data_IF_313563005798
#
_entry.id   IF_313563005798
#
_cell.length_a   1.000
_cell.length_b   1.000
_cell.length_c   1.000
_cell.angle_alpha   90.00
_cell.angle_beta   90.00
_cell.angle_gamma   90.00
#
_symmetry.space_group_name_H-M   'P 1'
#
loop_
_entity.id
_entity.type
_entity.pdbx_description
1 polymer ?
#
# COMPACT_ATOMS: atom_id res chain seq x y z
N UNK A 1 22.85 2.53 -14.65
CA UNK A 1 22.23 2.60 -13.98
C UNK A 1 21.72 3.23 -14.53
N UNK A 2 21.40 2.49 -14.81
CA UNK A 2 20.83 3.29 -14.37
C UNK A 2 19.89 3.48 -14.27
N UNK A 3 20.38 3.57 -14.59
CA UNK A 3 19.89 4.33 -14.04
C UNK A 3 19.28 4.44 -13.55
N UNK A 4 19.35 4.01 -13.17
CA UNK A 4 19.16 4.10 -12.95
C UNK A 4 18.25 4.06 -12.93
N UNK A 5 17.96 3.53 -13.58
CA UNK A 5 17.58 4.69 -13.29
C UNK A 5 16.91 4.53 -13.95
N UNK A 6 17.07 4.69 -13.73
CA UNK A 6 16.78 4.80 -14.72
C UNK A 6 15.44 4.99 -15.26
N UNK A 7 15.31 4.67 -14.72
CA UNK A 7 14.53 4.69 -15.55
C UNK A 7 13.50 4.16 -15.03
N UNK A 8 13.16 3.31 -14.71
CA UNK A 8 11.72 2.30 -14.31
C UNK A 8 11.42 2.67 -12.67
N UNK A 9 10.40 3.39 -12.44
CA UNK A 9 10.17 4.06 -11.01
C UNK A 9 10.28 2.63 -10.23
N UNK A 10 10.99 2.79 -9.26
CA UNK A 10 11.27 1.15 -7.91
C UNK A 10 10.54 1.51 -7.31
N UNK A 11 9.50 0.50 -7.34
CA UNK A 11 8.31 0.33 -6.40
C UNK A 11 9.05 -0.02 -4.87
N UNK A 12 9.19 0.55 -3.90
CA UNK A 12 9.43 -0.34 -2.83
C UNK A 12 8.25 -0.84 -2.05
N UNK A 13 8.68 -1.70 -1.66
CA UNK A 13 7.85 -2.87 -1.04
C UNK A 13 7.76 -3.98 0.42
N UNK A 14 6.94 -3.78 1.34
CA UNK A 14 7.22 -4.85 1.74
C UNK A 14 5.72 -5.90 2.06
N UNK A 15 6.55 -7.50 2.48
CA UNK A 15 5.88 -8.66 2.56
C UNK A 15 4.88 -8.48 3.97
N UNK A 16 3.79 -8.94 3.74
CA UNK A 16 3.00 -9.29 4.87
C UNK A 16 2.28 -10.16 4.75
N UNK A 17 1.14 -11.50 5.67
CA UNK A 17 1.05 -12.14 5.64
C UNK A 17 -0.28 -12.12 5.84
N UNK A 18 -1.27 -12.75 6.06
CA UNK A 18 -2.44 -12.64 6.32
C UNK A 18 -2.55 -13.82 7.06
N UNK A 19 -3.22 -13.17 8.74
CA UNK A 19 -2.88 -13.87 9.91
C UNK A 19 -4.70 -14.22 10.64
N UNK A 20 -4.56 -14.94 11.59
CA UNK A 20 -6.03 -15.25 11.89
C UNK A 20 -6.94 -14.30 12.00
N UNK A 21 -6.21 -13.35 13.26
CA UNK A 21 -6.97 -12.73 13.64
C UNK A 21 -7.17 -11.35 12.17
N UNK A 22 -6.59 -11.38 11.22
CA UNK A 22 -7.12 -10.15 9.79
C UNK A 22 -8.68 -10.63 9.43
N UNK A 23 -9.19 -12.01 9.80
CA UNK A 23 -10.00 -12.03 9.17
C UNK A 23 -11.12 -11.67 9.95
N UNK A 24 -11.93 -11.24 9.07
CA UNK A 24 -13.86 -11.16 9.71
C UNK A 24 -14.99 -12.38 10.08
N UNK A 25 -15.49 -12.36 10.40
CA UNK A 25 -16.85 -13.28 10.80
C UNK A 25 -16.93 -13.87 9.46
N UNK A 26 -17.01 -13.05 8.27
CA UNK A 26 -17.35 -13.42 7.28
C UNK A 26 -16.35 -14.30 6.16
N UNK A 27 -15.15 -14.62 7.39
CA UNK A 27 -13.83 -14.91 6.37
C UNK A 27 -13.38 -14.26 5.69
N UNK A 28 -13.44 -13.17 5.36
CA UNK A 28 -12.91 -12.15 4.52
C UNK A 28 -11.92 -11.33 5.15
N UNK A 29 -10.92 -10.71 4.63
CA UNK A 29 -9.80 -9.89 5.45
C UNK A 29 -10.75 -8.83 5.69
N UNK A 30 -10.46 -8.18 6.96
CA UNK A 30 -11.07 -6.91 7.51
C UNK A 30 -9.98 -5.69 6.88
N UNK A 31 -11.37 -4.65 6.30
CA UNK A 31 -10.89 -3.34 5.39
C UNK A 31 -9.91 -2.65 6.25
N UNK A 32 -9.95 -3.02 7.86
CA UNK A 32 -8.85 -1.79 8.15
C UNK A 32 -7.15 -2.50 8.23
N UNK A 33 -7.58 -3.82 7.97
CA UNK A 33 -6.29 -4.65 7.75
C UNK A 33 -5.74 -3.89 6.30
N UNK A 34 -6.11 -3.85 5.67
CA UNK A 34 -5.73 -3.49 4.22
C UNK A 34 -4.83 -1.95 4.38
N UNK A 35 -5.73 -1.01 5.26
CA UNK A 35 -5.08 0.09 5.92
C UNK A 35 -3.99 -0.40 5.91
N UNK A 36 -3.73 -1.03 7.24
CA UNK A 36 -2.98 -1.08 7.52
C UNK A 36 -1.18 -1.68 6.60
N UNK A 37 -1.51 -2.26 5.87
CA UNK A 37 -1.00 -2.78 4.90
C UNK A 37 -0.05 -1.84 3.84
N UNK A 38 -1.28 -0.60 3.87
CA UNK A 38 -0.94 0.11 2.48
C UNK A 38 0.01 1.25 3.32
N UNK A 39 -0.58 1.25 4.47
CA UNK A 39 0.23 2.36 5.09
C UNK A 39 1.30 2.48 6.11
N UNK A 40 1.35 1.33 6.79
CA UNK A 40 2.55 0.52 7.14
C UNK A 40 3.99 0.14 6.44
N UNK A 41 3.96 0.21 5.35
CA UNK A 41 5.39 0.19 4.16
C UNK A 41 5.65 1.26 4.13
N UNK A 42 4.79 2.89 4.56
CA UNK A 42 5.69 3.54 4.63
C UNK A 42 6.48 3.79 5.14
N UNK A 43 6.47 3.53 6.45
CA UNK A 43 7.66 3.69 7.67
C UNK A 43 7.20 4.82 8.56
N UNK A 44 7.81 4.46 9.90
CA UNK A 44 7.30 5.33 11.09
C UNK A 44 7.50 6.99 10.76
N UNK A 45 8.61 6.93 10.39
CA UNK A 45 9.36 8.60 10.21
C UNK A 45 8.46 9.45 9.42
N UNK A 46 7.45 8.56 8.56
CA UNK A 46 6.85 9.18 7.27
C UNK A 46 5.51 9.36 8.01
N UNK A 47 5.19 8.14 8.33
CA UNK A 47 3.66 8.43 9.35
C UNK A 47 3.72 9.45 10.54
N UNK A 48 4.48 9.59 10.89
CA UNK A 48 4.43 10.55 12.03
C UNK A 48 4.68 11.73 11.72
N UNK A 49 5.39 12.38 10.77
CA UNK A 49 5.20 13.55 9.71
C UNK A 49 4.16 14.37 8.76
N UNK A 50 3.58 13.36 8.36
CA UNK A 50 2.61 13.77 7.25
C UNK A 50 1.01 13.11 7.91
N UNK A 51 0.26 14.09 7.74
CA UNK A 51 -1.45 13.14 7.52
C UNK A 51 -1.89 13.48 6.49
N UNK A 52 -2.58 11.83 6.18
CA UNK A 52 -3.34 11.51 5.01
C UNK A 52 -4.13 13.09 5.14
N UNK A 53 -4.63 13.81 3.41
CA UNK A 53 -5.28 14.38 3.58
C UNK A 53 -6.41 13.52 2.86
N UNK A 54 -6.38 13.18 2.18
CA UNK A 54 -7.24 12.23 1.32
C UNK A 54 -6.74 10.93 0.69
N UNK A 55 -7.77 9.77 1.01
CA UNK A 55 -7.59 8.39 0.24
C UNK A 55 -9.07 7.94 -0.36
N UNK A 56 -8.16 7.37 -1.49
CA UNK A 56 -9.17 6.79 -2.78
C UNK A 56 -8.26 5.58 -2.79
N UNK A 57 -9.16 4.49 -2.30
CA UNK A 57 -8.96 2.78 -2.67
C UNK A 57 -9.55 1.88 -3.30
N UNK A 58 -9.49 1.41 -4.56
CA UNK A 58 -10.09 0.73 -4.91
C UNK A 58 -9.86 -1.21 -4.87
N UNK A 59 -10.85 -1.44 -4.52
CA UNK A 59 -10.70 -3.14 -3.97
C UNK A 59 -11.17 -3.94 -5.62
N UNK A 60 -9.62 -4.79 -5.95
CA UNK A 60 -10.06 -5.59 -7.16
C UNK A 60 -10.25 -7.29 -7.21
N UNK A 61 -10.01 -7.46 -5.81
CA UNK A 61 -10.13 -8.97 -5.42
C UNK A 61 -9.85 -9.16 -4.17
N UNK A 62 -10.05 -10.31 -3.44
CA UNK A 62 -10.22 -10.47 -2.30
C UNK A 62 -9.33 -11.11 -2.05
N UNK A 63 -7.99 -10.67 -0.69
CA UNK A 63 -7.52 -11.88 -0.01
C UNK A 63 -7.82 -12.53 0.73
N UNK A 64 -7.04 -13.38 0.77
CA UNK A 64 -7.21 -14.53 1.51
C UNK A 64 -6.61 -15.05 2.95
N UNK A 65 -7.26 -15.67 3.95
CA UNK A 65 -6.44 -16.29 4.78
C UNK A 65 -4.74 -17.13 4.16
N UNK A 66 -3.64 -16.69 4.88
CA UNK A 66 -2.62 -17.88 4.53
C UNK A 66 -1.89 -17.05 3.16
N UNK A 67 -2.53 -16.38 2.64
CA UNK A 67 -1.82 -15.61 1.48
C UNK A 67 -0.73 -14.65 2.23
N UNK A 68 0.20 -14.55 1.23
CA UNK A 68 1.10 -13.56 1.22
C UNK A 68 1.06 -12.57 0.38
N UNK A 69 1.02 -11.12 0.82
CA UNK A 69 0.87 -10.16 0.41
C UNK A 69 2.22 -9.46 0.41
N UNK A 70 2.29 -8.81 -1.08
CA UNK A 70 3.24 -7.34 -0.86
C UNK A 70 2.27 -6.02 -1.39
N UNK A 71 2.99 -5.41 -0.39
CA UNK A 71 2.33 -3.59 -0.46
C UNK A 71 3.53 -3.08 -0.80
N UNK A 72 3.03 -2.44 -2.01
CA UNK A 72 4.28 -1.85 -2.80
C UNK A 72 3.66 -0.55 -2.54
N UNK A 73 4.85 0.64 -3.04
CA UNK A 73 4.16 1.90 -3.00
C UNK A 73 5.79 2.62 -3.66
N UNK A 74 5.05 4.24 -4.41
CA UNK A 74 5.83 5.05 -4.58
C UNK A 74 5.49 6.12 -4.54
N UNK A 75 6.52 7.37 -4.08
CA UNK A 75 5.68 8.85 -3.88
C UNK A 75 6.33 9.53 -4.95
N UNK A 76 5.02 10.52 -4.97
CA UNK A 76 5.07 11.14 -5.87
C UNK A 76 5.02 12.99 -6.01
N UNK A 77 5.96 13.68 -6.21
CA UNK A 77 6.06 14.71 -5.93
C UNK A 77 5.30 15.79 -7.05
N UNK A 78 4.65 16.51 -6.94
CA UNK A 78 4.24 17.35 -7.87
C UNK A 78 3.94 18.85 -7.18
N UNK A 79 4.75 19.94 -7.74
CA UNK A 79 4.73 21.09 -7.22
C UNK A 79 4.40 21.23 -5.64
N UNK A 80 3.40 21.33 -5.07
CA UNK A 80 3.01 21.63 -3.81
C UNK A 80 2.16 20.35 -3.11
N UNK A 81 2.11 19.25 -3.95
CA UNK A 81 1.42 18.19 -3.37
C UNK A 81 2.30 17.23 -3.00
N UNK A 82 2.18 16.31 -2.12
CA UNK A 82 2.78 14.82 -1.87
C UNK A 82 2.10 13.78 -1.96
N UNK A 83 1.96 13.16 -3.11
CA UNK A 83 0.87 11.98 -3.02
C UNK A 83 1.61 10.48 -3.27
N UNK A 84 0.81 9.47 -2.55
CA UNK A 84 1.85 8.12 -2.73
C UNK A 84 0.94 7.18 -3.41
N UNK A 85 1.33 6.51 -4.48
CA UNK A 85 0.33 5.55 -4.98
C UNK A 85 1.03 4.46 -4.39
N UNK A 86 -0.30 2.99 -4.17
CA UNK A 86 -0.30 1.73 -3.52
C UNK A 86 -0.85 0.61 -4.21
N UNK A 87 -0.19 -0.09 -3.90
CA UNK A 87 -0.60 -1.56 -4.43
C UNK A 87 -0.46 -2.80 -4.01
N UNK A 88 -1.36 -3.34 -3.35
CA UNK A 88 -1.68 -4.64 -2.82
C UNK A 88 -1.17 -5.58 -3.98
N UNK A 89 -0.38 -7.02 -3.70
CA UNK A 89 -0.28 -7.68 -5.00
C UNK A 89 -0.03 -8.86 -4.78
N UNK A 90 -0.15 -9.85 -5.70
CA UNK A 90 0.29 -11.22 -5.59
C UNK A 90 0.59 -11.80 -6.22
N UNK A 91 1.07 -12.60 -6.41
CA UNK A 91 1.83 -12.97 -7.55
C UNK A 91 2.26 -12.54 -8.51
N UNK A 92 2.31 -11.07 -8.56
CA UNK A 92 2.48 -9.63 -9.48
C UNK A 92 0.87 -9.06 -9.76
N UNK A 93 0.09 -9.55 -8.90
CA UNK A 93 -1.64 -9.68 -9.96
C UNK A 93 -1.69 -8.70 -8.50
N UNK A 94 -2.44 -7.33 -9.14
CA UNK A 94 -2.96 -6.43 -7.97
C UNK A 94 -4.58 -6.50 -7.53
N UNK A 95 -4.34 -6.65 -6.57
CA UNK A 95 -5.40 -7.12 -5.36
C UNK A 95 -6.46 -5.78 -4.97
N UNK A 96 -5.32 -4.48 -4.87
CA UNK A 96 -5.85 -3.62 -3.94
C UNK A 96 -5.01 -2.94 -4.54
N UNK A 97 -5.24 -1.09 -4.99
CA UNK A 97 -4.76 -0.07 -5.06
C UNK A 97 -5.31 1.16 -3.93
N UNK A 98 -4.76 1.93 -4.37
CA UNK A 98 -5.08 3.15 -3.23
C UNK A 98 -3.90 4.25 -3.65
N UNK A 99 -4.26 5.56 -3.56
CA UNK A 99 -4.05 6.78 -3.91
C UNK A 99 -4.07 7.78 -3.03
N UNK A 100 -3.39 8.34 -2.34
CA UNK A 100 -3.38 9.15 -1.24
C UNK A 100 -2.56 10.46 -1.19
N UNK A 101 -3.13 11.57 -0.45
CA UNK A 101 -3.18 12.93 -0.21
C UNK A 101 -2.42 13.01 0.71
N UNK A 102 -1.03 13.80 1.01
CA UNK A 102 -0.83 13.79 2.27
C UNK A 102 -0.41 15.45 2.20
N UNK A 103 -0.54 15.95 3.75
CA UNK A 103 -0.02 17.24 4.28
C UNK A 103 1.22 16.83 5.04
N UNK A 104 2.06 18.05 4.91
CA UNK A 104 3.00 17.53 6.03
C UNK A 104 2.69 18.24 7.04
#
# INVERSE_FOLDING_TARGET
>A
TLSLHDALPIWNFLPYRVRFFDIDGNQHVNNAIYFNWLLDVLGYDFLTTHQPKKILVKFDKEVEYGQEVESHYEIVEQENHLKTRHEIRIDGQTYCEANIDWTN
#
